data_IF_159616156584
#
_entry.id   IF_159616156584
#
_cell.length_a   1.000
_cell.length_b   1.000
_cell.length_c   1.000
_cell.angle_alpha   90.00
_cell.angle_beta   90.00
_cell.angle_gamma   90.00
#
_symmetry.space_group_name_H-M   'P 1'
#
loop_
_entity.id
_entity.type
_entity.pdbx_description
1 polymer ?
#
# COMPACT_ATOMS: atom_id res chain seq x y z
N UNK A 1 10.97 17.85 -9.18
CA UNK A 1 10.18 16.92 -8.07
C UNK A 1 10.62 15.31 -8.04
N UNK A 2 10.61 15.17 -6.66
CA UNK A 2 11.36 14.42 -5.74
C UNK A 2 10.86 12.57 -6.41
N UNK A 3 11.24 11.88 -7.10
CA UNK A 3 9.73 10.72 -7.05
C UNK A 3 11.00 9.94 -6.01
N UNK A 4 10.06 9.07 -4.94
CA UNK A 4 10.26 8.22 -3.96
C UNK A 4 9.67 7.10 -4.53
N UNK A 5 10.74 5.55 -4.81
CA UNK A 5 10.46 4.51 -4.67
C UNK A 5 10.39 3.01 -3.59
N UNK A 6 9.38 2.62 -3.94
CA UNK A 6 8.75 1.56 -2.67
C UNK A 6 9.06 0.02 -3.27
N UNK A 7 9.99 -0.77 -2.38
CA UNK A 7 9.78 -1.99 -2.69
C UNK A 7 9.23 -3.21 -2.28
N UNK A 8 8.58 -3.64 -3.32
CA UNK A 8 7.47 -4.72 -2.97
C UNK A 8 7.88 -5.96 -4.10
N UNK A 9 8.10 -6.86 -3.35
CA UNK A 9 8.84 -8.29 -3.97
C UNK A 9 9.44 -8.56 -5.00
N UNK A 10 10.86 -7.36 -4.83
CA UNK A 10 11.81 -7.15 -5.59
C UNK A 10 11.24 -5.98 -6.65
N UNK A 11 10.13 -5.25 -6.51
CA UNK A 11 9.85 -4.82 -8.02
C UNK A 11 9.90 -3.27 -6.92
N UNK A 12 9.98 -2.25 -8.15
CA UNK A 12 10.37 -0.62 -7.45
C UNK A 12 8.63 0.07 -7.87
N UNK A 13 8.28 0.35 -7.04
CA UNK A 13 6.86 0.94 -7.32
C UNK A 13 7.12 2.97 -7.26
N UNK A 14 7.01 3.44 -8.46
CA UNK A 14 7.70 4.69 -8.21
C UNK A 14 6.15 5.53 -7.85
N UNK A 15 6.54 6.44 -6.43
CA UNK A 15 5.61 7.65 -6.46
C UNK A 15 5.55 9.10 -6.47
N UNK A 16 5.17 9.56 -7.35
CA UNK A 16 5.53 10.83 -7.97
C UNK A 16 5.00 11.58 -6.71
N UNK A 17 3.36 11.54 -6.04
CA UNK A 17 3.04 12.58 -5.40
C UNK A 17 3.84 12.63 -3.89
N UNK A 18 4.21 13.87 -3.76
CA UNK A 18 5.17 13.94 -2.29
C UNK A 18 3.97 13.84 -1.02
N UNK A 19 2.83 14.10 -1.07
CA UNK A 19 2.19 14.15 -0.07
C UNK A 19 2.08 12.47 0.43
N UNK A 20 1.04 11.62 -0.56
CA UNK A 20 1.52 10.60 -0.53
C UNK A 20 2.16 9.57 -0.48
N UNK A 21 3.27 10.05 -0.77
CA UNK A 21 4.90 9.39 -0.57
C UNK A 21 4.68 9.70 0.83
N UNK A 22 5.20 10.68 1.36
CA UNK A 22 5.44 10.72 3.01
C UNK A 22 4.38 10.16 3.29
N UNK A 23 3.37 10.24 3.36
CA UNK A 23 1.87 9.33 4.11
C UNK A 23 1.91 8.22 3.56
N UNK A 24 2.75 7.40 2.94
CA UNK A 24 2.90 6.06 2.61
C UNK A 24 4.01 5.76 3.40
N UNK A 25 4.95 6.61 3.21
CA UNK A 25 6.20 5.99 4.53
C UNK A 25 5.55 6.22 5.75
N UNK A 26 4.70 6.91 6.34
CA UNK A 26 4.15 6.97 7.94
C UNK A 26 3.64 5.65 8.06
N UNK A 27 2.83 5.18 7.41
CA UNK A 27 2.23 4.11 7.13
C UNK A 27 3.02 2.54 8.38
N UNK A 28 2.25 2.05 9.13
CA UNK A 28 2.73 0.13 9.07
C UNK A 28 2.98 -0.22 7.90
N UNK A 29 4.60 -1.07 8.05
CA UNK A 29 4.43 -2.12 6.95
C UNK A 29 3.88 -2.35 6.27
N UNK A 30 3.34 -3.05 6.93
CA UNK A 30 1.80 -4.32 6.38
C UNK A 30 0.85 -3.80 5.34
N UNK A 31 0.76 -2.62 5.98
CA UNK A 31 -0.66 -1.13 5.84
C UNK A 31 -0.07 -1.05 4.22
N UNK A 32 1.19 -0.20 4.22
CA UNK A 32 1.84 0.29 3.00
C UNK A 32 2.05 -0.71 2.12
N UNK A 33 2.27 -1.72 2.28
CA UNK A 33 2.07 -3.03 1.37
C UNK A 33 1.13 -3.42 0.75
N UNK A 34 -0.35 -3.41 1.28
CA UNK A 34 -1.27 -3.70 0.73
C UNK A 34 -1.62 -2.60 -0.10
N UNK A 35 -1.78 -1.42 0.30
CA UNK A 35 -1.97 0.29 -0.56
C UNK A 35 -0.87 0.02 -1.75
N UNK A 36 0.11 -0.26 -1.54
CA UNK A 36 0.83 -0.40 -2.41
C UNK A 36 0.63 -1.47 -3.78
N UNK A 37 0.16 -2.59 -3.33
CA UNK A 37 -0.16 -3.81 -3.95
C UNK A 37 -1.47 -3.25 -4.60
N UNK A 38 -2.25 -2.75 -3.73
CA UNK A 38 -3.68 -2.64 -4.57
C UNK A 38 -3.93 -1.66 -5.47
N UNK A 39 -3.10 -0.19 -5.01
CA UNK A 39 -3.60 0.94 -5.89
C UNK A 39 -2.62 1.23 -6.84
N UNK A 40 -1.16 0.81 -6.39
CA UNK A 40 -0.15 1.12 -7.07
C UNK A 40 0.45 -0.69 -8.43
N UNK A 41 0.04 -1.21 -7.99
CA UNK A 41 0.53 -2.71 -8.79
C UNK A 41 -0.88 -3.12 -9.59
N UNK A 42 -2.34 -2.67 -9.16
CA UNK A 42 -3.19 -3.37 -9.69
C UNK A 42 -3.47 -4.40 -9.26
N UNK A 43 -3.53 -5.11 -7.93
CA UNK A 43 -3.71 -6.15 -7.63
C UNK A 43 -5.08 -6.82 -6.94
N UNK A 44 -5.45 -7.61 -7.07
CA UNK A 44 -6.89 -8.21 -6.61
C UNK A 44 -6.42 -8.56 -5.04
N UNK A 45 -7.32 -8.41 -4.25
CA UNK A 45 -7.33 -8.33 -2.77
C UNK A 45 -6.76 -10.27 -3.05
N UNK A 46 -7.36 -11.22 -3.82
CA UNK A 46 -7.09 -12.34 -3.78
C UNK A 46 -5.56 -12.89 -4.18
N UNK A 47 -4.83 -12.17 -4.92
CA UNK A 47 -3.40 -11.66 -5.50
C UNK A 47 -2.89 -11.00 -4.01
N UNK A 48 -3.51 -10.64 -3.16
CA UNK A 48 -2.35 -9.77 -2.03
C UNK A 48 -2.08 -10.94 -1.48
N UNK A 49 -3.38 -11.79 -0.67
CA UNK A 49 -3.98 -12.84 -0.08
C UNK A 49 -2.43 -13.57 0.17
N UNK A 50 -2.82 -14.46 -1.82
CA UNK A 50 -1.39 -15.15 -1.72
C UNK A 50 -0.18 -14.56 -1.59
N UNK A 51 0.20 -13.69 -2.16
CA UNK A 51 1.28 -12.93 -1.87
C UNK A 51 1.98 -12.43 -0.55
N UNK A 52 1.01 -12.19 0.61
CA UNK A 52 1.06 -12.00 1.85
C UNK A 52 0.78 -13.06 3.11
N UNK A 53 0.44 -14.48 2.92
CA UNK A 53 0.07 -15.66 3.26
C UNK A 53 -1.22 -14.96 4.16
N UNK A 54 -2.37 -14.59 3.77
CA UNK A 54 -3.30 -14.18 4.80
C UNK A 54 -4.68 -14.56 3.98
N UNK A 55 -5.62 -14.64 4.95
CA UNK A 55 -6.72 -14.74 4.68
C UNK A 55 -7.36 -13.57 3.22
N UNK A 56 -8.11 -13.96 2.31
CA UNK A 56 -9.04 -13.07 1.59
C UNK A 56 -9.41 -11.58 2.63
N UNK A 57 -10.50 -12.38 3.42
CA UNK A 57 -11.17 -11.19 4.26
C UNK A 57 -10.00 -10.66 5.18
N UNK A 58 -8.91 -11.08 5.39
CA UNK A 58 -8.06 -10.16 6.83
C UNK A 58 -7.52 -9.00 5.26
N UNK A 59 -7.15 -9.75 3.90
CA UNK A 59 -6.76 -8.22 3.11
C UNK A 59 -7.91 -7.16 3.01
N UNK A 60 -9.11 -7.63 2.78
CA UNK A 60 -10.02 -6.64 2.35
C UNK A 60 -10.16 -5.38 3.49
N UNK A 61 -10.29 -6.31 4.82
CA UNK A 61 -10.64 -5.39 6.19
C UNK A 61 -8.99 -4.03 6.03
N UNK A 62 -8.05 -5.18 5.91
CA UNK A 62 -6.85 -4.29 6.12
C UNK A 62 -6.57 -2.96 4.97
N UNK A 63 -7.26 -3.40 3.76
CA UNK A 63 -6.88 -2.49 2.63
C UNK A 63 -8.29 -1.09 3.11
N UNK A 64 -9.37 -1.61 3.57
CA UNK A 64 -9.93 -0.19 4.07
C UNK A 64 -9.60 0.51 5.33
N UNK A 65 -9.03 -0.21 6.36
CA UNK A 65 -8.23 0.83 7.53
C UNK A 65 -7.26 1.03 6.89
N UNK A 66 -6.39 0.91 6.18
CA UNK A 66 -4.76 1.07 5.73
C UNK A 66 -5.58 2.86 4.91
N UNK A 67 -6.34 2.37 3.81
CA UNK A 67 -7.02 3.65 3.24
C UNK A 67 -7.53 4.39 4.25
N UNK A 68 -8.45 4.45 5.25
CA UNK A 68 -8.30 5.01 6.24
C UNK A 68 -7.30 5.91 6.92
N UNK A 69 -6.62 5.33 7.13
CA UNK A 69 -5.46 5.74 7.82
C UNK A 69 -4.40 6.66 6.80
N UNK A 70 -4.42 5.98 5.30
CA UNK A 70 -3.76 7.25 4.66
C UNK A 70 -4.43 8.93 4.17
N UNK A 71 -5.91 8.60 4.14
CA UNK A 71 -6.35 9.48 4.16
C UNK A 71 -6.33 10.60 5.78
N UNK A 72 -6.75 10.01 6.22
CA UNK A 72 -6.38 10.39 8.49
C UNK A 72 -4.66 11.42 8.17
N UNK A 73 -4.09 10.48 6.92
CA UNK A 73 -2.87 11.17 7.25
C UNK A 73 -2.09 12.13 6.33
N UNK A 74 -3.20 12.68 4.96
CA UNK A 74 -2.93 13.14 4.48
C UNK A 74 -3.79 14.79 4.28
N UNK A 75 -4.98 14.89 5.99
CA UNK A 75 -5.40 15.76 5.61
C UNK A 75 -4.28 16.64 6.82
#
# INVERSE_FOLDING_TARGET
>A
MEIRYFQIMGMEVPVKDEAISEALYRLPEKKRKIILMSYFLDMTEKEIAECMNLVQSTVHYHKADSLRLLKKLLE
#
